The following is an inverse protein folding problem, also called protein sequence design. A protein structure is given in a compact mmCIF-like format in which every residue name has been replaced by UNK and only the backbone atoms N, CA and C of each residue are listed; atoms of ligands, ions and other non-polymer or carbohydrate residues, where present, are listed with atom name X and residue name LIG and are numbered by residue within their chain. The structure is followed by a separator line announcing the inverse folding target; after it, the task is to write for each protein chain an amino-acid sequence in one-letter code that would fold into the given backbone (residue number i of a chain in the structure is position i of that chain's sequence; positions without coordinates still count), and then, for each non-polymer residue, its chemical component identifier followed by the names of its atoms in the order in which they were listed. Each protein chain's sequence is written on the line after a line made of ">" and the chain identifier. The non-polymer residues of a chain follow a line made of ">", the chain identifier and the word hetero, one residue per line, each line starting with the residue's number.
data_IF_126531438941
#
_entry.id   IF_126531438941
#
_cell.length_a   1.000
_cell.length_b   1.000
_cell.length_c   1.000
_cell.angle_alpha   90.00
_cell.angle_beta   90.00
_cell.angle_gamma   90.00
#
_symmetry.space_group_name_H-M   'P 1'
#
loop_
_entity.id
_entity.type
_entity.pdbx_description
1 polymer ?
#
# COMPACT_ATOMS: atom_id res chain seq x y z
N UNK A 1 -1.22 4.97 14.50
CA UNK A 1 -0.76 3.31 13.75
C UNK A 1 -1.05 2.74 12.67
N UNK A 2 -0.56 2.57 10.98
CA UNK A 2 -1.42 1.68 9.99
C UNK A 2 -1.35 -0.14 10.22
N UNK A 3 -2.59 -0.05 10.14
CA UNK A 3 -2.70 -1.50 10.44
C UNK A 3 -2.55 -2.56 9.68
N UNK A 4 -3.24 -2.18 8.05
CA UNK A 4 -2.67 -3.12 7.16
C UNK A 4 -2.54 -2.15 6.04
N UNK A 5 -1.79 -2.83 4.55
CA UNK A 5 -1.29 -1.97 3.21
C UNK A 5 -2.05 -3.17 2.35
N UNK A 6 -2.51 -3.04 1.85
CA UNK A 6 -3.18 -3.65 0.86
C UNK A 6 -3.31 -2.63 -0.87
N UNK A 7 -2.93 -3.70 -1.90
CA UNK A 7 -2.77 -3.23 -3.45
C UNK A 7 -3.84 -4.26 -4.10
N UNK A 8 -4.97 -3.78 -4.49
CA UNK A 8 -5.81 -4.62 -4.92
C UNK A 8 -6.44 -3.95 -6.16
N UNK A 9 -6.78 -4.71 -7.56
CA UNK A 9 -7.52 -4.15 -8.62
C UNK A 9 -8.66 -4.46 -8.36
N UNK A 10 -9.42 -3.45 -9.16
CA UNK A 10 -10.70 -3.28 -9.62
C UNK A 10 -11.75 -4.72 -9.38
N UNK A 11 -11.27 -5.72 -9.64
CA UNK A 11 -11.88 -6.79 -9.77
C UNK A 11 -11.59 -7.81 -8.34
N UNK A 12 -10.80 -7.19 -7.42
CA UNK A 12 -10.97 -7.41 -6.16
C UNK A 12 -9.29 -8.32 -6.12
N UNK A 13 -8.76 -8.80 -6.88
CA UNK A 13 -7.83 -9.37 -7.06
C UNK A 13 -6.59 -8.80 -6.40
N UNK A 14 -6.15 -9.04 -5.23
CA UNK A 14 -4.93 -8.55 -4.28
C UNK A 14 -4.09 -8.98 -4.88
N UNK A 15 -3.14 -7.77 -4.99
CA UNK A 15 -1.34 -8.17 -5.35
C UNK A 15 -0.28 -7.91 -4.05
N UNK A 16 -0.85 -7.47 -3.53
CA UNK A 16 -0.03 -7.44 -2.04
C UNK A 16 -1.15 -7.12 -0.73
N UNK A 17 -0.84 -7.60 0.37
CA UNK A 17 -1.16 -7.43 1.13
C UNK A 17 -0.46 -7.97 2.51
N UNK A 18 -0.43 -6.59 3.56
CA UNK A 18 0.52 -6.45 4.53
C UNK A 18 0.35 -6.22 5.86
N UNK A 19 -0.10 -7.11 6.84
CA UNK A 19 -0.30 -6.89 8.19
C UNK A 19 0.18 -6.40 9.20
N UNK A 20 -0.07 -5.52 9.93
CA UNK A 20 1.23 -4.99 10.97
C UNK A 20 0.42 -5.32 12.64
N UNK A 21 -1.00 -5.61 12.20
CA UNK A 21 -2.03 -6.01 13.53
C UNK A 21 -2.11 -7.94 13.12
N UNK A 22 -1.83 -8.57 14.11
CA UNK A 22 -2.33 -9.97 14.29
C UNK A 22 -3.88 -10.32 13.73
N UNK A 23 -4.43 -10.97 13.18
CA UNK A 23 -4.88 -11.35 12.30
C UNK A 23 -5.15 -12.37 11.72
N UNK A 24 -6.06 -13.06 11.78
CA UNK A 24 -6.25 -14.61 11.15
C UNK A 24 -6.72 -14.67 9.57
N UNK A 25 -6.28 -15.59 8.92
CA UNK A 25 -6.41 -15.93 7.46
C UNK A 25 -7.53 -15.44 7.13
N UNK A 26 -8.73 -16.03 7.71
CA UNK A 26 -10.19 -15.36 7.46
C UNK A 26 -10.28 -14.53 7.86
N UNK A 27 -10.08 -13.61 8.84
CA UNK A 27 -10.35 -12.19 9.28
C UNK A 27 -9.42 -11.43 7.82
N UNK A 28 -8.25 -11.74 7.60
CA UNK A 28 -7.55 -10.90 6.52
C UNK A 28 -8.49 -11.10 5.44
N UNK A 29 -8.79 -12.10 4.78
CA UNK A 29 -9.48 -12.41 3.58
C UNK A 29 -11.11 -12.04 3.83
N UNK A 30 -11.38 -11.52 4.92
CA UNK A 30 -12.82 -10.64 4.87
C UNK A 30 -12.74 -9.31 5.22
N UNK A 31 -11.22 -9.13 5.84
CA UNK A 31 -10.94 -7.41 5.15
C UNK A 31 -10.87 -7.04 4.25
N UNK A 32 -9.98 -8.24 3.17
CA UNK A 32 -9.59 -7.53 2.02
C UNK A 32 -10.87 -7.33 1.00
N UNK A 33 -11.88 -8.44 1.18
CA UNK A 33 -13.44 -8.45 0.19
C UNK A 33 -13.87 -7.33 0.62
N UNK A 34 -14.17 -6.76 2.33
CA UNK A 34 -15.12 -5.72 2.30
C UNK A 34 -14.67 -4.55 2.28
N UNK A 35 -13.08 -4.43 2.49
CA UNK A 35 -12.32 -2.86 1.68
C UNK A 35 -11.87 -2.88 0.68
N UNK A 36 -12.07 -3.83 -0.27
CA UNK A 36 -12.51 -3.56 -1.87
C UNK A 36 -13.81 -3.33 -2.79
N UNK A 37 -14.99 -4.28 -1.58
CA UNK A 37 -16.24 -3.23 -2.60
C UNK A 37 -16.76 -1.85 -1.72
N UNK A 38 -16.36 -1.78 -0.76
CA UNK A 38 -15.97 0.32 -0.03
C UNK A 38 -15.41 0.84 -0.90
N UNK A 39 -13.93 0.37 -1.56
CA UNK A 39 -13.69 1.17 -2.63
C UNK A 39 -14.03 1.49 -3.77
N UNK A 40 -14.33 -0.06 -4.04
CA UNK A 40 -14.75 -0.48 -5.64
C UNK A 40 -16.42 0.67 -5.36
N UNK A 41 -17.17 1.19 -4.74
CA UNK A 41 -18.74 1.89 -4.96
C UNK A 41 -18.31 2.66 -4.93
N UNK A 42 -17.68 3.65 -4.55
CA UNK A 42 -16.79 4.77 -4.39
C UNK A 42 -16.82 6.01 -5.67
N UNK A 43 -17.50 7.20 -5.85
CA UNK A 43 -17.24 7.76 -7.34
C UNK A 43 -16.00 8.48 -7.04
N UNK A 44 -15.57 9.20 -8.42
CA UNK A 44 -14.25 9.46 -8.87
C UNK A 44 -13.78 10.98 -7.98
N UNK A 45 -15.12 11.70 -7.80
CA UNK A 45 -14.78 13.02 -6.86
C UNK A 45 -15.52 12.93 -5.21
N UNK A 46 -15.24 11.13 -4.70
CA UNK A 46 -15.16 11.49 -3.38
C UNK A 46 -13.68 11.62 -2.86
N UNK A 47 -13.75 11.60 -1.86
CA UNK A 47 -12.39 11.73 -1.02
C UNK A 47 -11.94 10.57 -0.72
N UNK A 48 -10.46 10.73 -0.76
CA UNK A 48 -9.62 9.29 -0.36
C UNK A 48 -9.47 9.23 0.86
N UNK A 49 -10.73 9.30 1.58
CA UNK A 49 -10.65 8.78 3.24
C UNK A 49 -12.21 8.17 3.15
N UNK A 50 -12.32 6.98 4.40
CA UNK A 50 -13.53 6.07 4.12
C UNK A 50 -13.59 5.84 5.68
N UNK A 51 -14.20 5.63 6.54
CA UNK A 51 -14.34 4.96 7.70
C UNK A 51 -14.81 3.55 7.73
N UNK A 52 -14.34 2.75 8.07
CA UNK A 52 -14.34 1.46 8.04
C UNK A 52 -14.18 0.55 9.61
N UNK A 53 -15.35 0.39 9.80
CA UNK A 53 -15.27 -0.36 11.34
C UNK A 53 -14.73 0.85 12.28
N UNK A 54 -13.55 0.47 13.26
CA UNK A 54 -12.81 1.39 14.44
C UNK A 54 -11.89 1.95 13.44
N UNK A 55 -11.59 1.86 12.27
CA UNK A 55 -10.28 2.49 11.70
C UNK A 55 -10.69 3.14 10.41
N UNK A 56 -9.78 3.83 9.70
CA UNK A 56 -10.30 4.94 8.75
C UNK A 56 -9.31 4.34 7.62
N UNK A 57 -9.96 4.40 6.33
CA UNK A 57 -9.51 4.06 5.07
C UNK A 57 -8.99 4.97 4.40
N UNK A 58 -7.32 5.47 3.75
CA UNK A 58 -7.04 6.13 3.00
C UNK A 58 -6.40 5.22 1.80
N UNK A 59 -7.00 5.83 0.69
CA UNK A 59 -6.79 4.88 -0.31
C UNK A 59 -6.36 6.19 -1.87
N UNK A 60 -5.69 5.54 -2.79
CA UNK A 60 -5.24 6.25 -3.78
C UNK A 60 -5.14 5.34 -5.31
N UNK A 61 -6.22 6.06 -5.99
CA UNK A 61 -5.91 5.14 -7.55
C UNK A 61 -5.01 5.36 -8.51
N UNK A 62 -4.02 4.63 -9.15
CA UNK A 62 -3.29 4.46 -9.82
C UNK A 62 -3.35 3.47 -10.95
N UNK A 63 -3.74 3.60 -12.26
CA UNK A 63 -4.18 3.29 -13.12
C UNK A 63 -5.23 2.22 -12.92
N UNK A 64 -4.55 0.80 -12.97
CA UNK A 64 -5.67 -0.39 -12.75
C UNK A 64 -5.84 -0.58 -11.31
N UNK A 65 -4.95 -0.21 -10.44
CA UNK A 65 -5.17 -0.54 -9.12
C UNK A 65 -5.25 0.63 -7.92
N UNK A 66 -5.76 0.20 -6.99
CA UNK A 66 -5.94 0.65 -5.65
C UNK A 66 -4.98 0.45 -4.54
N UNK A 67 -4.46 1.31 -4.08
CA UNK A 67 -2.88 1.50 -2.91
C UNK A 67 -4.56 1.99 -1.96
N UNK A 68 -4.46 1.20 -0.48
CA UNK A 68 -5.08 1.10 0.33
C UNK A 68 -4.55 1.25 1.62
N UNK A 69 -4.60 2.05 2.28
CA UNK A 69 -3.98 1.95 4.05
C UNK A 69 -5.00 1.88 4.89
N UNK A 70 -5.34 0.72 5.99
CA UNK A 70 -6.31 0.93 7.01
C UNK A 70 -5.14 1.48 8.31
N UNK A 71 -5.52 2.81 8.44
CA UNK A 71 -4.86 3.61 9.75
C UNK A 71 -6.10 3.97 11.32
N UNK A 72 -5.36 4.40 11.74
CA UNK A 72 -6.23 5.28 13.10
C UNK A 72 -6.90 6.26 13.09
N UNK A 73 -8.21 6.24 13.92
CA UNK A 73 -8.81 7.17 13.67
C UNK A 73 -8.07 8.48 14.04
N UNK A 74 -7.62 8.58 14.91
CA UNK A 74 -6.83 9.70 15.10
C UNK A 74 -5.56 10.29 14.25
N UNK A 75 -4.67 9.25 13.62
CA UNK A 75 -3.89 9.75 12.61
C UNK A 75 -4.18 10.93 11.49
N UNK A 76 -3.53 11.37 10.93
CA UNK A 76 -3.48 12.29 9.86
C UNK A 76 -3.77 11.68 8.39
N UNK A 77 -4.64 12.07 7.68
CA UNK A 77 -5.10 11.26 6.72
C UNK A 77 -4.39 11.77 5.87
N UNK A 78 -3.81 12.68 5.58
CA UNK A 78 -3.38 13.37 4.12
C UNK A 78 -1.57 13.13 4.41
N UNK A 79 -1.46 13.08 5.49
CA UNK A 79 0.06 12.00 5.69
C UNK A 79 0.14 11.06 4.76
N UNK A 80 -1.12 10.28 5.30
CA UNK A 80 -1.14 8.81 4.54
C UNK A 80 -1.26 8.67 3.08
N UNK A 81 -2.01 9.96 2.04
CA UNK A 81 -2.07 9.64 0.76
C UNK A 81 -1.10 10.05 0.65
N UNK A 82 -0.15 11.33 1.13
CA UNK A 82 1.44 11.83 0.45
C UNK A 82 2.09 10.58 0.77
N UNK A 83 2.25 9.09 1.83
CA UNK A 83 2.96 8.13 1.56
C UNK A 83 2.37 7.10 0.70
N UNK A 84 1.52 7.34 0.14
CA UNK A 84 1.13 6.32 -0.93
C UNK A 84 1.45 6.73 -1.95
N UNK A 85 1.73 7.77 -2.16
CA UNK A 85 2.09 8.65 -3.56
C UNK A 85 3.77 8.44 -3.83
N UNK A 86 4.10 8.81 -2.46
CA UNK A 86 5.46 8.09 -2.23
C UNK A 86 5.74 6.85 -2.48
N UNK A 87 5.78 5.87 -2.22
CA UNK A 87 5.44 4.42 -2.68
C UNK A 87 5.29 4.33 -3.91
N UNK A 88 4.67 4.77 -4.35
CA UNK A 88 4.46 4.63 -5.91
C UNK A 88 5.51 5.11 -6.69
N UNK A 89 6.17 6.43 -6.33
CA UNK A 89 6.79 7.34 -6.90
C UNK A 89 8.83 6.54 -6.49
N UNK A 90 8.69 5.69 -5.38
CA UNK A 90 9.89 5.02 -5.63
C UNK A 90 9.38 3.03 -6.33
N UNK A 91 8.37 2.87 -6.49
CA UNK A 91 8.12 1.81 -7.03
C UNK A 91 8.51 1.89 -8.71
N UNK A 92 7.85 3.46 -9.00
CA UNK A 92 8.54 3.85 -10.66
C UNK A 92 10.30 3.96 -10.69
N UNK A 93 10.70 4.57 -9.68
CA UNK A 93 12.14 4.44 -9.53
C UNK A 93 12.79 3.59 -9.87
N UNK A 94 12.49 2.35 -8.71
CA UNK A 94 12.85 1.11 -8.92
C UNK A 94 12.91 -0.14 -9.92
N UNK A 95 11.26 -0.26 -10.50
CA UNK A 95 11.27 -0.81 -12.03
C UNK A 95 11.58 -0.24 -13.36
N UNK A 96 11.38 1.44 -13.08
CA UNK A 96 11.75 1.95 -14.59
C UNK A 96 10.22 1.63 -15.39
N UNK A 97 9.84 2.64 -15.22
CA UNK A 97 8.23 2.40 -16.08
C UNK A 97 7.01 1.44 -14.91
N UNK A 98 6.65 1.44 -13.78
CA UNK A 98 6.24 0.34 -13.04
C UNK A 98 4.73 -0.29 -13.59
N UNK A 99 4.37 -1.39 -13.63
CA UNK A 99 3.14 -1.86 -14.13
C UNK A 99 2.68 -3.05 -12.96
N UNK A 100 1.79 -3.29 -13.34
CA UNK A 100 1.03 -3.96 -12.33
C UNK A 100 1.57 -5.73 -12.30
N UNK A 101 1.91 -6.26 -13.73
CA UNK A 101 2.82 -6.96 -13.44
C UNK A 101 3.95 -7.31 -13.13
N UNK A 102 4.49 -6.20 -12.52
CA UNK A 102 6.06 -5.84 -12.32
C UNK A 102 5.88 -6.39 -10.56
N UNK A 103 4.40 -6.19 -10.28
CA UNK A 103 4.09 -6.17 -8.84
C UNK A 103 3.92 -7.49 -8.40
N UNK A 104 3.17 -8.17 -9.57
CA UNK A 104 3.05 -9.64 -9.88
C UNK A 104 4.18 -10.39 -9.45
N UNK A 105 4.86 -10.32 -10.60
CA UNK A 105 6.17 -11.02 -10.30
C UNK A 105 7.13 -10.85 -9.50
N UNK A 106 7.18 -9.88 -9.29
CA UNK A 106 8.40 -9.18 -8.31
C UNK A 106 7.86 -8.85 -7.06
N UNK A 107 6.89 -9.46 -6.38
CA UNK A 107 6.05 -9.23 -5.19
C UNK A 107 6.71 -9.21 -3.98
N UNK A 108 8.07 -10.26 -3.59
CA UNK A 108 8.42 -10.21 -3.00
C UNK A 108 9.87 -8.38 -2.95
N UNK A 109 9.98 -8.11 -3.72
CA UNK A 109 10.35 -6.74 -3.73
C UNK A 109 9.91 -5.70 -3.80
N UNK A 110 8.61 -6.19 -3.67
CA UNK A 110 7.64 -4.88 -3.47
C UNK A 110 7.61 -5.12 -1.90
N UNK A 111 7.32 -6.08 -0.80
CA UNK A 111 7.18 -6.15 0.05
C UNK A 111 8.59 -5.49 1.14
N UNK A 112 9.77 -5.73 0.44
CA UNK A 112 11.28 -5.32 0.88
C UNK A 112 11.20 -3.55 1.27
N UNK A 113 10.50 -3.27 -0.38
CA UNK A 113 10.16 -1.32 -0.58
C UNK A 113 9.74 -1.03 0.22
N UNK A 114 8.67 -1.83 0.84
CA UNK A 114 7.53 -1.37 1.92
C UNK A 114 7.91 -1.76 2.98
N UNK A 115 8.79 -2.64 3.34
CA UNK A 115 9.79 -2.80 4.59
C UNK A 115 10.73 -2.02 5.12
N UNK A 116 11.52 -0.83 3.72
CA UNK A 116 12.22 -0.04 4.21
C UNK A 116 11.77 1.66 4.18
N UNK A 117 10.27 1.35 4.06
CA UNK A 117 9.22 2.76 4.08
C UNK A 117 8.61 2.69 5.32
N UNK A 118 7.97 1.31 5.67
CA UNK A 118 7.28 1.04 7.15
C UNK A 118 7.67 -0.05 7.61
N UNK A 119 7.83 0.19 9.03
CA UNK A 119 7.98 -0.84 9.58
C UNK A 119 7.25 -0.94 11.24
N UNK A 120 6.57 -1.71 11.69
CA UNK A 120 5.78 -2.10 12.92
C UNK A 120 4.42 -1.61 12.68
N UNK A 121 4.04 -0.61 11.77
CA UNK A 121 2.87 0.11 11.23
C UNK A 121 3.21 1.88 11.49
N UNK A 122 4.78 2.26 11.40
CA UNK A 122 4.82 2.91 11.49
C UNK A 122 6.02 3.61 10.22
N UNK A 123 5.68 5.30 9.96
CA UNK A 123 7.09 5.27 9.02
C UNK A 123 8.10 5.64 9.26
N UNK A 124 8.84 4.89 8.36
CA UNK A 124 10.22 4.54 8.88
C UNK A 124 11.51 5.58 8.22
N UNK A 125 11.09 5.78 6.81
CA UNK A 125 11.63 6.42 5.66
C UNK A 125 10.96 6.92 4.99
N UNK A 126 11.22 8.32 4.95
CA UNK A 126 10.54 9.16 3.68
C UNK A 126 11.24 9.64 2.48
N UNK A 127 12.98 9.34 2.63
CA UNK A 127 13.93 9.82 1.15
C UNK A 127 14.08 8.92 0.87
N UNK A 128 13.54 9.15 -0.75
CA UNK A 128 13.47 8.62 -1.90
C UNK A 128 15.13 8.06 -2.17
N UNK A 129 16.00 8.75 -2.09
CA UNK A 129 17.85 8.32 -2.29
C UNK A 129 17.82 7.64 -1.28
N UNK A 130 18.00 7.94 0.31
CA UNK A 130 18.08 6.76 0.90
C UNK A 130 17.60 5.48 1.29
N UNK A 131 16.45 5.59 0.28
CA UNK A 131 15.26 4.29 0.30
C UNK A 131 15.71 3.42 -0.83
N UNK A 132 16.17 4.01 -2.11
CA UNK A 132 16.95 3.46 -3.18
C UNK A 132 18.09 3.01 -3.20
N UNK A 133 19.28 3.71 -2.49
CA UNK A 133 20.82 3.26 -1.96
C UNK A 133 20.21 1.86 -1.13
N UNK A 134 19.60 1.75 -0.12
CA UNK A 134 19.49 0.75 0.90
C UNK A 134 18.88 -0.57 -0.17
N UNK A 135 18.03 -0.27 -1.26
CA UNK A 135 18.19 -1.16 -1.67
C UNK A 135 18.89 -1.47 -2.90
N UNK A 136 19.39 -0.88 -3.36
CA UNK A 136 20.83 -1.29 -4.01
C UNK A 136 22.01 -2.18 -3.05
N UNK A 137 22.10 -1.77 -1.69
CA UNK A 137 22.94 -2.13 -1.00
C UNK A 137 22.59 -3.57 -0.40
N UNK A 138 21.36 -3.70 -0.63
CA UNK A 138 20.33 -5.32 -0.68
C UNK A 138 20.86 -6.16 -1.71
N UNK A 139 21.42 -5.75 -2.73
CA UNK A 139 22.30 -6.08 -4.01
C UNK A 139 20.13 -6.90 -4.79
N UNK A 140 19.52 -5.81 -4.42
CA UNK A 140 18.18 -6.20 -5.26
C UNK A 140 18.01 -6.13 -6.43
N UNK A 141 18.43 -6.86 -7.48
CA UNK A 141 18.25 -6.39 -8.59
C UNK A 141 16.87 -5.66 -9.45
N UNK A 142 17.23 -5.08 -10.45
CA UNK A 142 15.75 -4.38 -10.65
C UNK A 142 14.94 -4.89 -11.86
N UNK A 143 15.44 -6.33 -12.36
CA UNK A 143 15.17 -6.93 -13.17
C UNK A 143 16.49 -8.58 -12.84
#
# INVERSE_FOLDING_TARGET
>A
MIHFILLQNRMGNTRLAKFYIPVDDAGQAQIKRQVNAIVNARDARATNFVSYKDIKLVYRRYAGLFFILGIDQEDNDLMYVELIHLLVEVLDMFFKDVCELDLIFNFHKVYMIIDEMVMGGEIQEVSRPVILNRLQELEISSK
#
